data_IF_672651021790
#
_entry.id   IF_672651021790
#
_cell.length_a   1.000
_cell.length_b   1.000
_cell.length_c   1.000
_cell.angle_alpha   90.00
_cell.angle_beta   90.00
_cell.angle_gamma   90.00
#
_symmetry.space_group_name_H-M   'P 1'
#
loop_
_entity.id
_entity.type
_entity.pdbx_description
1 polymer ?
#
# COMPACT_ATOMS: atom_id res chain seq x y z
N UNK A 1 3.20 -17.83 14.13
CA UNK A 1 2.27 -18.17 14.32
C UNK A 1 2.03 -17.58 15.94
N UNK A 2 3.23 -18.59 17.09
CA UNK A 2 2.89 -17.88 18.55
C UNK A 2 3.15 -16.79 18.81
N UNK A 3 4.15 -16.33 18.19
CA UNK A 3 4.16 -14.15 18.16
C UNK A 3 2.91 -13.81 17.98
N UNK A 4 1.93 -14.12 16.97
CA UNK A 4 0.71 -13.74 16.59
C UNK A 4 0.12 -13.72 17.07
N UNK A 5 -0.07 -15.36 18.14
CA UNK A 5 -1.30 -15.72 19.21
C UNK A 5 -0.93 -14.36 20.52
N UNK A 6 0.35 -14.47 21.09
CA UNK A 6 0.83 -13.22 21.92
C UNK A 6 0.42 -12.13 21.25
N UNK A 7 0.26 -11.48 20.16
CA UNK A 7 -0.18 -10.13 20.05
C UNK A 7 -1.41 -9.85 19.82
N UNK A 8 -2.10 -10.70 19.54
CA UNK A 8 -3.87 -11.12 19.33
C UNK A 8 -3.78 -10.91 20.67
N UNK A 9 -3.68 -11.57 21.90
CA UNK A 9 -4.17 -11.86 23.21
C UNK A 9 -3.75 -10.07 24.05
N UNK A 10 -3.13 -9.73 23.62
CA UNK A 10 -2.55 -8.48 24.33
C UNK A 10 -3.19 -6.48 23.38
N UNK A 11 -4.29 -6.90 22.83
CA UNK A 11 -4.81 -5.75 22.24
C UNK A 11 -6.12 -5.78 22.55
N UNK A 12 -6.94 -4.99 22.58
CA UNK A 12 -8.41 -4.52 23.71
C UNK A 12 -9.09 -5.09 21.84
N UNK A 13 -9.30 -5.27 20.92
CA UNK A 13 -9.84 -5.49 19.80
C UNK A 13 -9.38 -6.45 18.69
N UNK A 14 -9.16 -7.55 19.12
CA UNK A 14 -8.53 -9.05 18.18
C UNK A 14 -9.10 -9.29 16.95
N UNK A 15 -10.27 -8.66 16.63
CA UNK A 15 -10.95 -8.90 15.91
C UNK A 15 -10.48 -8.13 14.31
N UNK A 16 -9.79 -7.16 14.98
CA UNK A 16 -9.87 -6.08 13.84
C UNK A 16 -7.96 -6.75 13.07
N UNK A 17 -7.62 -8.06 13.50
CA UNK A 17 -6.13 -8.36 12.67
C UNK A 17 -6.15 -9.75 12.06
N UNK A 18 -7.87 -10.08 12.68
CA UNK A 18 -7.69 -11.97 12.26
C UNK A 18 -7.86 -12.08 10.54
N UNK A 19 -8.35 -11.08 10.13
CA UNK A 19 -8.53 -11.36 8.26
C UNK A 19 -9.36 -12.79 7.81
N UNK A 20 -10.39 -13.11 8.77
CA UNK A 20 -11.08 -13.88 8.14
C UNK A 20 -12.34 -13.69 7.88
N UNK A 21 -12.79 -12.49 7.00
CA UNK A 21 -13.93 -12.54 6.19
C UNK A 21 -14.04 -13.38 5.40
N UNK A 22 -15.55 -13.17 5.09
CA UNK A 22 -16.15 -14.40 3.95
C UNK A 22 -15.53 -14.25 2.40
N UNK A 23 -15.38 -12.89 1.99
CA UNK A 23 -15.55 -11.82 0.70
C UNK A 23 -13.19 -11.90 0.88
N UNK A 24 -12.91 -12.56 1.69
CA UNK A 24 -11.60 -12.49 1.05
C UNK A 24 -10.51 -13.27 0.24
N UNK A 25 -10.16 -12.78 -0.46
CA UNK A 25 -9.39 -13.31 -2.10
C UNK A 25 -8.52 -14.25 -1.09
N UNK A 26 -8.17 -15.23 -1.16
CA UNK A 26 -6.76 -16.37 -1.31
C UNK A 26 -6.53 -16.67 -2.18
N UNK A 27 -4.98 -16.08 -2.12
CA UNK A 27 -4.54 -17.08 -3.56
C UNK A 27 -2.41 -17.16 -3.16
N UNK A 28 -2.10 -17.89 -3.14
CA UNK A 28 -0.70 -18.94 -3.25
C UNK A 28 -0.06 -17.60 -3.67
N UNK A 29 0.90 -16.76 -2.34
CA UNK A 29 1.82 -16.12 -2.94
C UNK A 29 3.05 -16.70 -3.67
N UNK A 30 3.57 -17.64 -3.58
CA UNK A 30 4.39 -18.39 -4.74
C UNK A 30 3.60 -18.12 -6.28
N UNK A 31 2.85 -18.32 -6.20
CA UNK A 31 2.40 -18.39 -7.81
C UNK A 31 2.23 -17.35 -8.35
N UNK A 32 2.10 -15.99 -7.94
CA UNK A 32 1.44 -14.68 -8.17
C UNK A 32 2.83 -14.26 -8.69
N UNK A 33 2.96 -13.16 -9.44
CA UNK A 33 4.06 -12.50 -10.41
C UNK A 33 4.54 -11.03 -9.24
N UNK A 34 2.73 -10.52 -8.90
CA UNK A 34 2.68 -9.07 -8.32
C UNK A 34 2.07 -9.49 -7.11
N UNK A 35 2.53 -8.77 -6.23
CA UNK A 35 1.93 -8.66 -4.44
C UNK A 35 2.34 -7.66 -4.22
N UNK A 36 0.53 -6.94 -3.70
CA UNK A 36 -0.04 -5.61 -3.61
C UNK A 36 -0.57 -5.69 -2.23
N UNK A 37 0.25 -4.66 -1.40
CA UNK A 37 -0.62 -4.19 -0.35
C UNK A 37 -1.48 -3.18 -0.20
N UNK A 38 -3.03 -2.96 -0.08
CA UNK A 38 -3.68 -2.07 -0.32
C UNK A 38 -3.80 -1.53 1.01
N UNK A 39 -3.45 -0.59 1.54
CA UNK A 39 -3.15 0.16 2.94
C UNK A 39 -4.63 0.89 2.93
N UNK A 40 -5.54 1.03 4.02
CA UNK A 40 -6.48 1.94 4.49
C UNK A 40 -6.11 2.65 5.76
N UNK A 41 -5.96 4.22 5.87
CA UNK A 41 -4.74 4.77 6.49
C UNK A 41 -5.87 5.09 7.99
N UNK A 42 -6.78 4.30 8.31
CA UNK A 42 -7.56 4.25 9.78
C UNK A 42 -7.93 2.77 9.97
N UNK A 43 -8.73 2.84 11.13
CA UNK A 43 -9.17 1.34 12.02
C UNK A 43 -9.53 0.51 10.56
N UNK A 44 -9.77 -0.28 11.07
CA UNK A 44 -10.31 -1.94 10.02
C UNK A 44 -11.57 -1.56 9.92
N UNK A 45 -12.61 -1.40 10.76
CA UNK A 45 -14.12 -0.95 10.96
C UNK A 45 -14.51 0.31 9.94
N UNK A 46 -13.43 1.12 9.64
CA UNK A 46 -13.73 2.34 8.59
C UNK A 46 -13.48 2.29 7.20
N UNK A 47 -12.49 1.19 7.34
CA UNK A 47 -11.84 0.95 5.74
C UNK A 47 -12.81 0.04 5.29
N UNK A 48 -12.81 -1.37 6.00
CA UNK A 48 -13.62 -2.35 5.54
C UNK A 48 -15.48 -1.78 5.14
N UNK A 49 -15.78 -0.71 5.27
CA UNK A 49 -16.60 -0.22 5.64
C UNK A 49 -16.88 1.05 4.63
N UNK A 50 -15.58 0.98 3.34
CA UNK A 50 -14.94 2.03 2.21
C UNK A 50 -15.78 1.17 1.21
N UNK A 51 -16.44 1.83 0.78
CA UNK A 51 -17.13 0.77 -0.87
C UNK A 51 -15.73 1.31 -1.94
N UNK A 52 -15.20 2.05 -1.91
CA UNK A 52 -14.08 2.72 -2.83
C UNK A 52 -12.64 1.92 -2.73
N UNK A 53 -12.69 1.21 -1.11
CA UNK A 53 -11.70 0.61 -1.10
C UNK A 53 -11.87 -1.14 -1.07
N UNK A 54 -13.19 -1.36 -1.27
CA UNK A 54 -13.26 -2.81 -1.55
C UNK A 54 -13.32 -2.92 -3.18
N UNK A 55 -13.76 -2.07 -3.51
CA UNK A 55 -13.91 -1.92 -5.02
C UNK A 55 -12.33 -1.96 -5.78
N UNK A 56 -11.23 -1.38 -4.93
CA UNK A 56 -9.87 -1.20 -5.80
C UNK A 56 -9.28 -2.65 -5.31
N UNK A 57 -9.50 -3.20 -4.52
CA UNK A 57 -9.14 -4.42 -3.68
C UNK A 57 -9.25 -5.59 -4.40
N UNK A 58 -10.70 -5.82 -5.22
CA UNK A 58 -11.38 -6.71 -6.21
C UNK A 58 -10.73 -6.65 -8.06
N UNK A 59 -10.32 -5.16 -7.61
CA UNK A 59 -9.64 -4.86 -9.39
C UNK A 59 -8.08 -5.26 -9.58
N UNK A 60 -7.19 -5.48 -8.27
CA UNK A 60 -6.33 -5.65 -8.10
C UNK A 60 -6.05 -7.53 -8.41
N UNK A 61 -7.32 -7.65 -7.30
CA UNK A 61 -7.41 -9.41 -7.62
C UNK A 61 -7.76 -10.48 -8.73
N UNK A 62 -8.65 -9.41 -9.39
CA UNK A 62 -9.39 -9.56 -10.47
C UNK A 62 -8.24 -10.42 -11.58
N UNK A 63 -6.83 -9.89 -11.65
CA UNK A 63 -5.69 -10.14 -12.45
C UNK A 63 -5.01 -11.55 -11.56
N UNK A 64 -5.43 -12.53 -12.85
CA UNK A 64 -4.38 -13.58 -12.75
C UNK A 64 -3.04 -14.10 -11.59
N UNK A 65 -2.60 -12.68 -11.77
CA UNK A 65 -1.06 -12.65 -11.65
C UNK A 65 -0.92 -11.77 -10.14
N UNK A 66 -1.55 -11.29 -9.89
CA UNK A 66 -2.06 -10.14 -8.55
C UNK A 66 -2.32 -10.96 -7.60
N UNK A 67 -1.82 -10.82 -6.21
CA UNK A 67 -2.30 -11.40 -5.06
C UNK A 67 -2.47 -9.66 -4.04
N UNK A 68 -3.39 -8.85 -4.04
CA UNK A 68 -3.35 -7.88 -3.22
C UNK A 68 -4.29 -8.42 -1.65
N UNK A 69 -3.33 -7.97 -0.94
CA UNK A 69 -3.71 -8.12 0.41
C UNK A 69 -4.32 -6.87 1.41
N UNK A 70 -4.55 -6.72 2.54
CA UNK A 70 -5.36 -5.37 3.03
C UNK A 70 -4.58 -5.06 3.76
N UNK A 71 -3.99 -3.72 4.53
CA UNK A 71 -3.55 -3.21 5.59
C UNK A 71 -4.53 -2.43 6.20
N UNK A 72 -4.14 -1.78 7.13
CA UNK A 72 -5.12 -1.27 8.23
C UNK A 72 -4.54 -0.47 9.32
N UNK A 73 -4.27 0.59 9.30
CA UNK A 73 -3.66 1.28 10.43
C UNK A 73 -4.16 0.93 11.94
N UNK A 74 -3.44 0.38 12.61
CA UNK A 74 -3.66 -0.42 14.11
C UNK A 74 -3.81 0.56 15.21
N UNK A 75 -4.78 0.35 15.90
CA UNK A 75 -5.44 0.71 17.11
C UNK A 75 -4.11 1.11 17.67
N UNK A 76 -4.17 2.32 18.77
CA UNK A 76 -2.92 3.12 19.72
C UNK A 76 -2.45 2.23 20.47
N UNK A 77 -3.27 0.72 20.99
CA UNK A 77 -2.88 -0.18 21.79
C UNK A 77 -1.86 -1.34 20.93
N UNK A 78 -2.34 -1.66 19.89
CA UNK A 78 -1.82 -2.59 19.02
C UNK A 78 -0.25 -1.89 18.44
N UNK A 79 -0.73 -0.64 17.51
CA UNK A 79 0.75 0.25 17.31
C UNK A 79 1.41 0.18 17.97
N UNK A 80 1.41 0.37 19.76
CA UNK A 80 2.10 0.26 20.70
C UNK A 80 2.70 -1.44 20.86
N UNK A 81 2.12 -2.05 20.67
CA UNK A 81 2.53 -3.33 21.30
C UNK A 81 3.76 -3.81 19.56
N UNK A 82 3.29 -3.66 19.09
CA UNK A 82 4.42 -3.37 17.69
C UNK A 82 5.36 -3.17 17.67
N UNK A 83 5.58 -1.95 18.39
CA UNK A 83 6.92 -1.22 18.62
C UNK A 83 7.91 -1.58 19.31
N UNK A 84 7.23 -1.60 20.68
CA UNK A 84 7.84 -2.29 21.96
C UNK A 84 8.64 -3.94 22.25
N UNK A 85 8.09 -4.50 20.68
CA UNK A 85 8.25 -6.33 20.38
C UNK A 85 9.03 -5.80 18.97
N UNK A 86 9.25 -4.74 18.52
CA UNK A 86 10.25 -4.75 17.06
C UNK A 86 9.17 -5.53 16.14
N UNK A 87 8.13 -5.84 16.04
CA UNK A 87 7.22 -6.08 14.88
C UNK A 87 6.57 -5.23 13.80
N UNK A 88 6.95 -5.50 12.54
CA UNK A 88 6.47 -4.51 11.46
C UNK A 88 5.14 -4.68 11.49
N UNK A 89 4.80 -4.13 11.16
CA UNK A 89 2.94 -3.70 10.14
C UNK A 89 3.21 -4.73 9.21
N UNK A 90 1.99 -5.73 9.54
CA UNK A 90 1.54 -6.70 8.56
C UNK A 90 0.01 -6.63 7.82
N UNK A 91 0.32 -6.99 6.83
CA UNK A 91 -1.36 -7.31 6.17
C UNK A 91 -1.96 -8.23 6.91
N UNK A 92 -3.38 -8.52 6.63
CA UNK A 92 -4.52 -9.08 7.07
C UNK A 92 -4.31 -10.33 6.60
N UNK A 93 -4.33 -10.68 5.42
CA UNK A 93 -4.82 -12.07 4.92
C UNK A 93 -3.56 -12.99 4.94
N UNK A 94 -2.46 -12.69 4.80
CA UNK A 94 -1.20 -13.68 5.36
C UNK A 94 0.13 -13.06 6.31
N UNK A 95 -0.78 -12.19 6.89
CA UNK A 95 0.68 -11.55 8.15
C UNK A 95 2.03 -11.32 7.65
N UNK A 96 1.98 -10.97 6.42
CA UNK A 96 3.32 -10.38 5.71
C UNK A 96 3.28 -9.52 5.72
N UNK A 97 5.07 -8.59 6.75
CA UNK A 97 5.55 -7.42 6.80
C UNK A 97 5.50 -6.54 5.33
N UNK A 98 4.78 -5.10 5.65
CA UNK A 98 4.27 -4.64 4.80
C UNK A 98 5.99 -4.01 3.61
N UNK A 99 6.79 -4.50 4.48
CA UNK A 99 8.04 -4.23 3.42
C UNK A 99 8.37 -5.42 2.18
N UNK A 100 7.63 -6.40 2.20
CA UNK A 100 8.16 -7.56 1.65
C UNK A 100 6.89 -7.57 0.60
N UNK A 101 6.71 -6.68 0.55
CA UNK A 101 5.05 -6.53 -0.84
C UNK A 101 6.13 -5.68 -2.05
N UNK A 102 5.73 -5.72 -3.48
CA UNK A 102 6.00 -4.71 -4.49
C UNK A 102 5.36 -3.85 -4.43
N UNK A 103 3.99 -3.19 -3.85
CA UNK A 103 3.38 -2.16 -4.13
C UNK A 103 2.74 -2.11 -2.85
N UNK A 104 3.05 -1.33 -1.94
CA UNK A 104 2.09 -0.42 -1.48
C UNK A 104 1.44 0.97 -1.69
N UNK A 105 0.00 0.64 -1.52
CA UNK A 105 -0.37 1.21 -2.36
C UNK A 105 -1.83 1.64 -1.23
N UNK A 106 -1.71 2.89 -1.13
CA UNK A 106 -2.59 4.02 -0.01
C UNK A 106 -4.20 4.48 -0.81
N UNK A 107 -4.87 3.68 -0.22
CA UNK A 107 -6.35 4.81 -0.21
C UNK A 107 -6.35 6.21 0.39
N UNK A 108 -6.80 6.84 -0.27
CA UNK A 108 -6.79 8.48 0.55
C UNK A 108 -7.91 9.21 0.19
N UNK A 109 -8.85 9.13 1.37
CA UNK A 109 -10.21 9.59 1.25
C UNK A 109 -10.18 10.90 1.92
N UNK A 110 -9.78 11.42 2.69
CA UNK A 110 -9.27 13.33 3.59
C UNK A 110 -8.03 13.19 3.52
N UNK A 111 -7.91 14.48 4.01
CA UNK A 111 -6.53 15.18 4.84
C UNK A 111 -6.10 14.70 5.43
N UNK A 112 -6.88 14.22 7.08
CA UNK A 112 -6.42 13.78 8.16
C UNK A 112 -5.56 12.21 8.35
N UNK A 113 -5.79 12.07 6.90
CA UNK A 113 -5.30 10.50 6.76
C UNK A 113 -3.59 10.46 6.79
N UNK A 114 -3.19 11.60 6.20
CA UNK A 114 -1.90 12.20 5.99
C UNK A 114 -0.75 11.24 6.93
N UNK A 115 -0.99 11.79 8.86
CA UNK A 115 -0.10 11.26 9.28
C UNK A 115 -0.14 9.58 9.69
N UNK A 116 -1.95 8.99 9.50
CA UNK A 116 -1.64 7.74 9.49
C UNK A 116 -1.14 6.78 8.38
N UNK A 117 -0.64 7.82 7.13
CA UNK A 117 0.08 6.98 6.20
C UNK A 117 1.24 7.03 6.50
N UNK A 118 2.14 8.58 7.22
CA UNK A 118 3.44 8.50 7.71
C UNK A 118 3.32 7.27 9.11
N UNK A 119 2.59 7.17 9.87
CA UNK A 119 2.52 6.25 10.61
C UNK A 119 2.70 4.42 10.30
N UNK A 120 2.03 4.45 9.78
CA UNK A 120 1.93 3.15 8.96
C UNK A 120 3.12 2.91 7.91
N UNK A 121 4.06 3.93 7.25
CA UNK A 121 5.31 3.74 6.66
C UNK A 121 6.08 3.98 7.55
N UNK A 122 6.36 4.61 8.84
CA UNK A 122 7.11 4.19 10.19
C UNK A 122 7.00 2.42 10.87
N UNK A 123 5.65 1.99 11.01
CA UNK A 123 5.72 0.80 11.88
C UNK A 123 5.81 -0.33 10.36
N UNK A 124 5.85 0.18 9.30
CA UNK A 124 6.53 -0.79 7.91
C UNK A 124 8.12 -1.14 8.38
N UNK A 125 8.49 -0.18 8.76
CA UNK A 125 10.16 -0.37 9.01
C UNK A 125 10.77 0.43 7.51
N UNK A 126 9.38 1.11 6.60
CA UNK A 126 9.73 2.18 5.35
C UNK A 126 10.96 3.20 5.54
N UNK A 127 11.25 3.28 4.81
CA UNK A 127 11.92 4.77 4.89
C UNK A 127 10.63 5.45 4.56
N UNK A 128 10.68 6.97 5.48
CA UNK A 128 9.43 7.58 5.50
C UNK A 128 9.10 8.64 4.28
N UNK A 129 10.38 9.18 3.70
CA UNK A 129 10.67 9.70 3.00
C UNK A 129 10.85 8.90 1.16
N UNK A 130 9.80 9.37 0.32
CA UNK A 130 10.22 8.95 -0.88
C UNK A 130 11.64 9.16 -1.40
N UNK A 131 12.34 9.87 -1.14
CA UNK A 131 13.91 10.27 -2.10
C UNK A 131 15.13 9.41 -1.10
N UNK A 132 14.46 8.53 -0.18
CA UNK A 132 15.51 7.88 1.19
C UNK A 132 15.03 6.37 0.63
N UNK A 133 13.88 6.22 0.12
CA UNK A 133 13.63 4.43 -0.46
C UNK A 133 14.59 4.21 -1.59
N UNK A 134 14.59 3.17 -1.62
CA UNK A 134 15.54 1.79 -2.73
C UNK A 134 15.11 0.62 -2.53
N UNK A 135 14.63 0.46 -3.88
CA UNK A 135 13.67 -0.45 -4.06
C UNK A 135 12.09 -1.12 -4.20
N UNK A 136 11.95 -1.76 -3.95
CA UNK A 136 10.48 -2.14 -3.53
C UNK A 136 10.37 -2.51 -2.35
N UNK A 137 9.12 -2.08 -1.31
CA UNK A 137 7.53 -1.72 -2.02
C UNK A 137 7.75 -0.39 -2.67
N UNK A 138 7.17 -0.35 -3.81
CA UNK A 138 6.53 1.24 -4.25
C UNK A 138 5.28 1.31 -3.78
N UNK A 139 5.38 2.95 -3.09
CA UNK A 139 4.47 3.56 -1.99
C UNK A 139 3.55 4.43 -3.26
N UNK A 140 2.42 3.89 -3.29
CA UNK A 140 1.58 4.67 -4.58
C UNK A 140 0.30 4.90 -3.66
N UNK A 141 -0.02 6.28 -4.07
CA UNK A 141 -1.22 6.65 -3.33
C UNK A 141 -2.49 6.81 -4.23
N UNK A 142 -3.72 6.64 -4.27
CA UNK A 142 -4.89 6.79 -4.99
C UNK A 142 -6.01 7.53 -4.15
N UNK A 143 -7.01 7.66 -4.52
CA UNK A 143 -8.45 8.08 -3.75
C UNK A 143 -8.74 9.38 -3.61
N UNK A 144 -9.55 10.47 -3.12
CA UNK A 144 -10.03 11.48 -3.37
C UNK A 144 -8.93 12.95 -2.84
N UNK A 145 -8.59 12.24 -1.43
CA UNK A 145 -7.19 12.94 -0.92
C UNK A 145 -6.35 13.05 -2.07
N UNK A 146 -6.13 12.43 -3.08
CA UNK A 146 -4.77 12.41 -3.80
C UNK A 146 -5.20 13.76 -5.00
N UNK A 147 -6.45 14.45 -4.75
CA UNK A 147 -6.67 15.55 -5.93
C UNK A 147 -5.66 16.82 -5.29
N UNK A 148 -5.13 16.98 -4.04
CA UNK A 148 -3.97 18.13 -3.74
C UNK A 148 -2.45 17.26 -3.16
N UNK A 149 -1.99 16.68 -4.04
CA UNK A 149 -0.99 15.81 -3.60
C UNK A 149 0.06 16.50 -2.95
N UNK A 150 0.17 17.76 -3.04
CA UNK A 150 1.28 18.56 -2.59
C UNK A 150 1.63 18.54 -0.91
N UNK A 151 1.11 17.99 -0.20
CA UNK A 151 1.38 18.03 1.46
C UNK A 151 1.90 16.87 1.66
N UNK A 152 1.69 15.26 0.38
CA UNK A 152 2.43 14.10 0.58
C UNK A 152 3.58 13.77 -0.45
N UNK A 153 3.69 15.08 -0.94
CA UNK A 153 4.62 14.65 -2.40
C UNK A 153 6.36 13.57 -2.12
N UNK A 154 6.74 14.26 -0.65
CA UNK A 154 7.80 14.25 0.26
C UNK A 154 7.85 12.76 0.39
N UNK A 155 6.71 12.09 0.76
CA UNK A 155 6.43 10.62 1.24
C UNK A 155 5.86 9.84 0.36
N UNK A 156 5.30 10.29 -0.68
CA UNK A 156 4.96 9.10 -1.58
C UNK A 156 5.61 8.84 -2.89
N UNK A 157 5.49 7.35 -3.47
CA UNK A 157 6.52 7.68 -4.93
C UNK A 157 5.86 7.79 -5.84
N UNK A 158 4.46 7.69 -5.78
CA UNK A 158 3.49 8.36 -7.41
C UNK A 158 1.90 8.17 -7.40
N UNK A 159 1.31 9.23 -7.09
CA UNK A 159 0.09 9.69 -6.99
C UNK A 159 -0.72 8.74 -7.97
N UNK A 160 -1.93 7.94 -8.38
CA UNK A 160 -3.04 7.59 -8.52
C UNK A 160 -4.14 9.01 -8.90
N UNK A 161 -4.19 9.63 -9.74
CA UNK A 161 -5.40 11.24 -9.48
C UNK A 161 -6.23 10.58 -10.24
N UNK A 162 -7.00 10.71 -10.36
CA UNK A 162 -8.88 9.83 -11.02
C UNK A 162 -9.21 8.77 -10.82
N UNK A 163 -9.93 7.87 -11.24
CA UNK A 163 -10.43 6.92 -11.30
C UNK A 163 -9.74 5.23 -11.17
N UNK A 164 -9.82 4.89 -10.15
CA UNK A 164 -9.37 3.44 -9.95
C UNK A 164 -9.85 2.77 -10.82
N UNK A 165 -10.53 2.51 -11.51
CA UNK A 165 -10.75 1.17 -12.63
C UNK A 165 -10.17 1.59 -13.90
N UNK A 166 -9.48 3.12 -14.13
CA UNK A 166 -8.63 3.17 -15.09
C UNK A 166 -7.14 2.94 -14.55
N UNK A 167 -6.79 2.92 -13.55
CA UNK A 167 -5.92 3.21 -12.72
C UNK A 167 -5.03 1.93 -12.27
N UNK A 168 -5.76 1.50 -11.57
CA UNK A 168 -5.45 -0.28 -10.81
C UNK A 168 -4.83 -0.92 -12.62
N UNK A 169 -5.39 -1.57 -13.61
CA UNK A 169 -4.97 -1.92 -14.65
C UNK A 169 -3.44 -1.35 -15.18
N UNK A 170 -3.73 -0.35 -15.46
CA UNK A 170 -2.43 0.22 -15.88
C UNK A 170 -1.18 0.07 -14.51
N UNK A 171 -1.56 0.29 -13.78
CA UNK A 171 -0.27 0.20 -12.74
C UNK A 171 0.20 -1.56 -12.22
N UNK A 172 -0.76 -2.18 -12.88
CA UNK A 172 -0.58 -3.98 -12.75
C UNK A 172 0.40 -4.30 -13.79
N UNK A 173 0.12 -3.60 -14.81
CA UNK A 173 0.66 -3.89 -16.59
C UNK A 173 2.18 -3.05 -16.22
N UNK A 174 1.99 -1.68 -15.84
CA UNK A 174 3.80 -1.61 -15.54
C UNK A 174 4.12 -2.36 -14.64
N UNK A 175 4.10 -2.49 -13.83
CA UNK A 175 4.30 -3.35 -12.46
C UNK A 175 5.05 -4.97 -13.32
N UNK A 176 3.97 -5.67 -14.04
CA UNK A 176 4.21 -6.71 -14.61
C UNK A 176 5.33 -6.85 -15.65
N UNK A 177 4.92 -5.70 -16.22
CA UNK A 177 5.76 -5.93 -17.57
C UNK A 177 7.44 -5.76 -17.14
N UNK A 178 7.61 -4.61 -16.44
CA UNK A 178 9.17 -4.43 -15.60
C UNK A 178 9.44 -5.67 -14.84
N UNK A 179 8.98 -5.93 -13.83
CA UNK A 179 8.81 -7.24 -13.15
C UNK A 179 9.33 -8.73 -14.55
N UNK A 180 8.57 -8.99 -15.02
CA UNK A 180 9.18 -10.07 -16.58
C UNK A 180 10.67 -9.54 -17.20
N UNK A 181 10.66 -8.38 -17.39
CA UNK A 181 12.48 -8.31 -17.72
C UNK A 181 13.47 -8.23 -16.91
N UNK A 182 13.46 -7.73 -15.52
CA UNK A 182 14.33 -8.05 -14.52
C UNK A 182 14.05 -8.93 -13.30
N UNK A 183 14.85 -9.85 -13.03
CA UNK A 183 14.63 -10.69 -11.82
C UNK A 183 14.82 -9.14 -10.39
N UNK A 184 15.62 -8.33 -10.81
CA UNK A 184 15.60 -7.09 -9.70
C UNK A 184 14.92 -5.46 -10.14
N UNK A 185 13.67 -5.83 -10.27
CA UNK A 185 13.20 -4.55 -11.09
C UNK A 185 14.16 -3.53 -10.66
N UNK A 186 14.14 -2.45 -11.13
CA UNK A 186 14.92 -1.03 -10.56
C UNK A 186 13.45 -0.33 -10.61
N UNK A 187 13.45 0.37 -9.02
CA UNK A 187 12.18 1.43 -8.85
C UNK A 187 12.39 2.57 -9.78
N UNK A 188 13.32 3.28 -9.77
CA UNK A 188 13.68 4.54 -11.22
C UNK A 188 12.66 3.77 -12.38
N UNK A 189 13.01 2.62 -12.92
CA UNK A 189 12.29 2.24 -14.30
C UNK A 189 10.74 1.96 -14.16
N UNK A 190 10.48 1.31 -13.04
CA UNK A 190 9.03 1.77 -12.62
C UNK A 190 8.70 3.38 -12.57
N UNK A 191 8.96 3.58 -12.20
CA UNK A 191 8.94 5.46 -11.92
C UNK A 191 8.52 6.10 -13.05
N UNK A 192 9.56 6.05 -13.84
CA UNK A 192 9.86 6.41 -15.17
C UNK A 192 8.44 6.08 -16.18
N UNK A 193 8.10 4.76 -16.23
CA UNK A 193 7.12 4.35 -16.93
C UNK A 193 5.73 4.93 -16.17
N UNK A 194 5.59 4.64 -14.83
CA UNK A 194 4.51 5.49 -14.39
C UNK A 194 3.87 6.28 -14.92
N UNK A 195 5.12 7.40 -15.00
CA UNK A 195 5.11 8.97 -15.28
C UNK A 195 4.34 9.41 -17.16
N UNK A 196 5.24 8.17 -17.74
CA UNK A 196 4.82 8.30 -19.49
C UNK A 196 3.83 8.15 -19.53
N UNK A 197 3.07 7.24 -18.96
CA UNK A 197 1.68 6.56 -19.07
C UNK A 197 0.49 8.27 -19.12
N UNK A 198 1.03 9.36 -18.57
CA UNK A 198 0.67 10.50 -17.64
C UNK A 198 -0.56 10.70 -17.06
N UNK A 199 -0.94 9.06 -16.51
CA UNK A 199 -2.21 8.42 -15.45
C UNK A 199 -1.30 9.05 -13.80
N UNK A 200 -0.03 9.05 -13.86
CA UNK A 200 0.10 8.71 -12.30
C UNK A 200 1.00 10.21 -12.96
N UNK A 201 0.99 10.67 -11.34
CA UNK A 201 1.78 11.82 -10.71
C UNK A 201 2.82 11.68 -10.39
N UNK A 202 4.16 11.27 -10.42
CA UNK A 202 5.49 10.82 -10.01
C UNK A 202 5.87 12.36 -9.42
N UNK A 203 6.36 12.39 -8.18
CA UNK A 203 6.93 13.92 -7.75
C UNK A 203 8.95 14.07 -7.88
N UNK A 204 9.37 12.87 -7.71
CA UNK A 204 10.96 12.69 -7.99
C UNK A 204 11.38 12.89 -9.47
N UNK A 205 10.39 12.93 -10.47
CA UNK A 205 10.68 13.15 -11.49
C UNK A 205 10.42 13.98 -12.34
N UNK A 206 9.52 15.32 -11.71
CA UNK A 206 9.10 16.86 -12.00
C UNK A 206 10.07 17.59 -11.35
N UNK A 207 10.80 18.25 -12.51
CA UNK A 207 11.99 19.66 -12.54
C UNK A 207 11.01 20.73 -11.88
N UNK A 208 11.71 21.02 -10.53
CA UNK A 208 11.44 22.27 -9.66
C UNK A 208 11.35 23.32 -10.53
N UNK A 209 12.04 23.74 -11.87
CA UNK A 209 11.94 24.43 -12.69
C UNK A 209 10.95 24.92 -13.99
N UNK A 210 9.79 23.85 -14.07
CA UNK A 210 8.56 24.32 -15.00
C UNK A 210 7.56 24.27 -13.79
N UNK A 211 7.47 25.88 -13.83
CA UNK A 211 5.86 26.71 -13.23
C UNK A 211 4.63 25.80 -13.67
N UNK A 212 3.84 25.86 -13.06
CA UNK A 212 2.54 24.80 -12.65
C UNK A 212 1.62 25.94 -13.95
#
# INVERSE_FOLDING_TARGET
MEEFLQFIRSVERPSRYLGLETNRVQKDPSEVKLRVCLAFPDLYEIGQSHLGFELVYRLFNAHPDVYCERAFLPAPDAASYLRSHNIKLFSLETKTPLDEFDLLAFSFTYELHYTSVLEMLSLSGLQTRSADRRGLPLVVAGGIGCSNPEPMVDFIDAFAIGDGEVLVPKLIEVMLDVKARSMKPARREILERLADTNAFYVPLLVDEGKQR
#
